data_IF_725581641328
#
_entry.id   IF_725581641328
#
_cell.length_a   1.000
_cell.length_b   1.000
_cell.length_c   1.000
_cell.angle_alpha   90.00
_cell.angle_beta   90.00
_cell.angle_gamma   90.00
#
_symmetry.space_group_name_H-M   'P 1'
#
loop_
_entity.id
_entity.type
_entity.pdbx_description
1 polymer ?
#
# COMPACT_ATOMS: atom_id res chain seq x y z
N UNK A 1 -31.47 -5.57 -6.98
CA UNK A 1 -31.19 -4.69 -6.14
C UNK A 1 -30.99 -3.15 -6.50
N UNK A 2 -31.50 -2.46 -5.35
CA UNK A 2 -31.35 -0.99 -5.88
C UNK A 2 -29.74 -0.43 -5.60
N UNK A 3 -29.73 0.74 -5.80
CA UNK A 3 -28.15 1.31 -5.70
C UNK A 3 -28.23 1.58 -4.47
N UNK A 4 -28.27 1.90 -3.53
CA UNK A 4 -28.84 2.22 -1.93
C UNK A 4 -28.62 0.75 -1.83
N UNK A 5 -28.98 -0.38 -2.01
CA UNK A 5 -28.64 -1.55 -1.45
C UNK A 5 -27.14 -2.50 -2.06
N UNK A 6 -26.94 -1.86 -3.53
CA UNK A 6 -25.55 -2.01 -3.79
C UNK A 6 -24.61 -1.59 -3.27
N UNK A 7 -24.97 -0.04 -2.50
CA UNK A 7 -24.05 0.55 -1.97
C UNK A 7 -23.51 -0.28 -0.61
N UNK A 8 -25.01 -0.43 0.40
CA UNK A 8 -24.67 -0.86 1.62
C UNK A 8 -24.26 -2.50 1.42
N UNK A 9 -24.30 -3.32 0.14
CA UNK A 9 -23.44 -4.45 0.18
C UNK A 9 -22.10 -4.43 0.36
N UNK A 10 -21.64 -3.28 -0.49
CA UNK A 10 -20.22 -2.85 -1.23
C UNK A 10 -19.30 -2.46 0.57
N UNK A 11 -19.95 -1.66 1.43
CA UNK A 11 -19.41 -1.21 2.71
C UNK A 11 -19.50 -2.32 3.53
N UNK A 12 -20.62 -3.47 3.71
CA UNK A 12 -20.16 -4.66 4.52
C UNK A 12 -19.27 -5.57 4.34
N UNK A 13 -18.94 -5.60 2.36
CA UNK A 13 -17.76 -6.11 2.32
C UNK A 13 -16.80 -5.74 2.71
N UNK A 14 -16.26 -4.22 2.01
CA UNK A 14 -15.57 -3.65 2.80
C UNK A 14 -14.81 -3.41 4.15
N UNK A 15 -16.01 -3.31 5.08
CA UNK A 15 -15.95 -3.49 6.80
C UNK A 15 -15.40 -4.63 6.88
N UNK A 16 -15.90 -5.91 5.97
CA UNK A 16 -15.78 -7.42 6.97
C UNK A 16 -14.12 -7.98 6.65
N UNK A 17 -13.91 -6.98 5.54
CA UNK A 17 -12.52 -7.64 4.89
C UNK A 17 -10.98 -7.56 5.66
N UNK A 18 -11.57 -5.97 6.34
CA UNK A 18 -9.76 -5.80 7.18
C UNK A 18 -8.94 -5.07 5.99
N UNK A 19 -8.76 -5.69 5.05
CA UNK A 19 -7.79 -5.60 4.02
C UNK A 19 -8.50 -4.73 2.84
N UNK A 20 -7.45 -4.13 1.42
CA UNK A 20 -7.64 -3.41 0.19
C UNK A 20 -8.74 -4.85 -0.43
N UNK A 21 -9.86 -4.43 -0.89
CA UNK A 21 -10.41 -5.69 -1.91
C UNK A 21 -10.40 -4.60 -3.19
N UNK A 22 -9.85 -5.54 -3.89
CA UNK A 22 -9.95 -5.32 -5.54
C UNK A 22 -11.01 -5.17 -6.23
N UNK A 23 -11.49 -4.44 -7.75
CA UNK A 23 -12.13 -4.53 -8.32
C UNK A 23 -12.70 -6.16 -8.75
N UNK A 24 -11.72 -6.51 -8.63
CA UNK A 24 -11.90 -8.16 -9.55
C UNK A 24 -12.48 -9.04 -8.55
N UNK A 25 -11.78 -8.93 -7.00
CA UNK A 25 -12.98 -9.72 -6.02
C UNK A 25 -14.60 -8.95 -5.67
N UNK A 26 -14.41 -7.47 -5.69
CA UNK A 26 -15.88 -7.17 -6.12
C UNK A 26 -16.95 -7.70 -7.14
N UNK A 27 -16.21 -7.59 -7.97
CA UNK A 27 -17.03 -8.41 -9.23
C UNK A 27 -17.51 -9.55 -9.06
N UNK A 28 -16.56 -10.18 -8.41
CA UNK A 28 -16.92 -11.67 -8.12
C UNK A 28 -17.57 -11.81 -7.30
N UNK A 29 -17.68 -11.20 -6.68
CA UNK A 29 -18.61 -11.71 -5.03
C UNK A 29 -19.87 -11.09 -4.78
N UNK A 30 -19.84 -9.72 -5.95
CA UNK A 30 -21.12 -8.88 -6.22
C UNK A 30 -22.03 -9.15 -7.73
N UNK A 31 -21.37 -9.78 -8.56
CA UNK A 31 -21.98 -10.30 -9.95
C UNK A 31 -22.81 -8.83 -10.81
N UNK A 32 -21.80 -7.78 -10.04
CA UNK A 32 -22.31 -6.19 -10.39
C UNK A 32 -20.96 -6.12 -11.41
N UNK A 33 -21.14 -5.17 -12.56
CA UNK A 33 -20.16 -4.34 -13.76
C UNK A 33 -19.19 -3.39 -13.19
N UNK A 34 -18.32 -3.98 -13.30
CA UNK A 34 -16.94 -3.42 -12.93
C UNK A 34 -16.97 -1.75 -13.15
N UNK A 35 -17.85 -1.12 -14.33
CA UNK A 35 -17.84 0.24 -14.35
C UNK A 35 -19.07 0.74 -13.18
N UNK A 36 -20.37 -0.19 -13.22
CA UNK A 36 -20.94 0.08 -11.61
C UNK A 36 -20.67 -0.31 -10.67
N UNK A 37 -18.92 -0.83 -10.48
CA UNK A 37 -18.71 -0.54 -8.63
C UNK A 37 -17.84 0.25 -8.75
N UNK A 38 -17.35 0.40 -10.02
CA UNK A 38 -16.43 1.77 -9.72
C UNK A 38 -17.30 3.02 -10.06
N UNK A 39 -17.96 3.12 -10.48
CA UNK A 39 -19.37 4.41 -9.78
C UNK A 39 -19.49 4.39 -8.41
N UNK A 40 -20.48 3.11 -7.82
CA UNK A 40 -20.71 2.86 -6.71
C UNK A 40 -19.77 3.32 -5.37
N UNK A 41 -18.44 3.00 -5.73
CA UNK A 41 -16.97 3.09 -4.84
C UNK A 41 -16.82 4.50 -4.81
N UNK A 42 -16.81 5.41 -5.63
CA UNK A 42 -17.00 6.69 -6.06
C UNK A 42 -17.78 7.53 -5.41
N UNK A 43 -19.03 7.26 -5.45
CA UNK A 43 -20.30 7.93 -4.48
C UNK A 43 -20.02 7.75 -2.93
N UNK A 44 -19.70 6.49 -3.23
CA UNK A 44 -19.16 5.88 -1.43
C UNK A 44 -18.23 6.74 -0.99
N UNK A 45 -17.10 7.16 -1.47
CA UNK A 45 -15.90 8.08 -1.19
C UNK A 45 -16.29 9.22 -0.81
N UNK A 46 -17.19 10.09 -1.66
CA UNK A 46 -17.40 11.14 -1.60
C UNK A 46 -18.14 11.00 -0.48
N UNK A 47 -19.77 10.38 -0.21
CA UNK A 47 -20.70 10.44 0.81
C UNK A 47 -19.93 10.43 2.09
N UNK A 48 -18.61 9.32 2.60
CA UNK A 48 -17.94 9.02 3.63
C UNK A 48 -17.33 10.42 3.76
N UNK A 49 -16.38 10.90 3.05
CA UNK A 49 -15.80 12.64 3.02
C UNK A 49 -17.09 13.38 4.01
N UNK A 50 -18.29 13.11 2.96
CA UNK A 50 -18.97 14.65 3.22
C UNK A 50 -19.58 14.55 4.48
N UNK A 51 -19.83 13.12 5.14
CA UNK A 51 -20.55 12.51 6.45
C UNK A 51 -19.73 13.55 8.02
N UNK A 52 -18.55 13.94 8.01
CA UNK A 52 -17.59 13.64 8.70
C UNK A 52 -17.75 12.60 9.71
N UNK A 53 -17.65 11.49 9.46
CA UNK A 53 -17.76 9.88 9.58
C UNK A 53 -16.62 9.61 10.45
N UNK A 54 -16.28 8.69 11.02
CA UNK A 54 -15.13 8.36 11.70
C UNK A 54 -14.67 7.44 11.29
N UNK A 55 -15.01 6.66 9.82
CA UNK A 55 -14.71 6.27 8.87
C UNK A 55 -14.44 6.99 7.65
N UNK A 56 -14.15 6.16 6.72
CA UNK A 56 -13.43 6.43 5.51
C UNK A 56 -13.50 5.72 4.41
N UNK A 57 -13.68 5.58 3.14
CA UNK A 57 -13.35 4.81 2.13
C UNK A 57 -12.10 5.28 1.30
N UNK A 58 -11.25 4.49 1.05
CA UNK A 58 -9.95 4.87 0.31
C UNK A 58 -9.79 4.37 -0.59
N UNK A 59 -8.67 4.27 -1.78
CA UNK A 59 -8.65 3.86 -3.16
C UNK A 59 -6.90 3.52 -2.44
N UNK A 60 -6.59 2.33 -2.04
CA UNK A 60 -4.91 2.03 -1.66
C UNK A 60 -4.73 0.30 -2.44
N UNK A 61 -3.57 0.40 -2.10
CA UNK A 61 -3.12 -1.34 -2.63
C UNK A 61 -3.66 -1.83 -3.71
N UNK A 62 -3.77 -1.28 -5.16
CA UNK A 62 -4.73 -1.51 -5.94
C UNK A 62 -6.41 -1.99 -5.73
N UNK A 63 -6.83 -1.89 -4.63
CA UNK A 63 -7.90 -1.72 -4.19
C UNK A 63 -8.97 -0.78 -3.47
N UNK A 64 -9.85 -1.03 -2.96
CA UNK A 64 -10.53 -0.36 -1.58
C UNK A 64 -10.60 -0.92 -0.34
N UNK A 65 -10.54 0.06 0.63
CA UNK A 65 -10.72 -0.33 1.78
C UNK A 65 -11.45 1.08 2.58
N UNK A 66 -11.94 -0.07 3.96
CA UNK A 66 -12.83 1.00 4.86
C UNK A 66 -11.27 1.25 6.35
N UNK A 67 -11.50 2.04 6.18
CA UNK A 67 -10.74 2.84 7.53
C UNK A 67 -10.74 3.77 8.35
N UNK A 68 -10.14 4.34 9.51
CA UNK A 68 -10.61 4.70 10.68
C UNK A 68 -10.30 6.50 9.67
N UNK A 69 -10.85 7.69 9.85
CA UNK A 69 -10.28 8.94 10.09
C UNK A 69 -9.38 9.09 10.64
N UNK A 70 -8.19 9.57 10.21
CA UNK A 70 -6.95 9.68 10.71
C UNK A 70 -7.13 11.13 11.69
N UNK A 71 -7.96 12.16 11.74
CA UNK A 71 -8.21 13.23 12.16
C UNK A 71 -8.81 12.50 13.89
N UNK A 72 -9.05 10.95 14.12
CA UNK A 72 -8.91 10.35 15.37
C UNK A 72 -8.04 9.64 16.00
N UNK A 73 -6.33 9.51 15.26
CA UNK A 73 -5.98 8.90 15.59
C UNK A 73 -5.21 8.39 16.67
N UNK A 74 -5.30 10.46 17.67
CA UNK A 74 -4.57 10.18 19.01
C UNK A 74 -5.82 9.31 19.82
N UNK A 75 -6.91 9.14 19.62
CA UNK A 75 -7.70 8.72 20.86
C UNK A 75 -7.34 6.65 20.31
N UNK A 76 -7.45 6.75 18.69
CA UNK A 76 -7.72 5.38 18.31
C UNK A 76 -5.98 4.60 19.14
N UNK A 77 -5.05 5.61 18.90
CA UNK A 77 -4.00 4.98 19.78
C UNK A 77 -3.61 4.98 21.19
N UNK A 78 -4.47 5.84 21.83
CA UNK A 78 -4.82 5.23 23.10
C UNK A 78 -5.45 3.64 23.43
N UNK A 79 -6.97 4.01 22.70
CA UNK A 79 -8.00 2.80 23.24
C UNK A 79 -6.68 1.87 22.74
N UNK A 80 -6.02 1.15 21.23
CA UNK A 80 -5.44 -0.03 21.18
C UNK A 80 -4.09 -0.22 21.85
N UNK A 81 -3.83 0.43 23.27
CA UNK A 81 -2.90 0.41 23.29
C UNK A 81 -1.66 0.44 22.83
N UNK A 82 -1.33 0.62 21.81
CA UNK A 82 -0.53 0.32 20.59
C UNK A 82 0.05 1.36 20.77
N UNK A 83 1.89 1.45 21.52
CA UNK A 83 2.97 1.97 21.46
C UNK A 83 4.17 0.65 20.97
N UNK A 84 3.50 0.15 20.21
CA UNK A 84 4.68 -0.44 18.71
C UNK A 84 4.84 0.40 18.00
N UNK A 85 5.79 1.31 18.43
CA UNK A 85 6.81 1.73 17.22
C UNK A 85 7.23 0.89 15.89
N UNK A 86 5.91 0.57 14.86
CA UNK A 86 5.99 -0.08 13.79
C UNK A 86 7.08 0.96 12.90
N UNK A 87 7.81 1.55 12.61
CA UNK A 87 8.51 2.89 12.52
C UNK A 87 9.83 1.73 11.96
N UNK A 88 10.05 2.00 10.75
CA UNK A 88 11.69 1.31 10.10
C UNK A 88 12.75 2.18 10.22
N UNK A 89 13.46 1.32 10.69
CA UNK A 89 14.65 2.39 10.93
C UNK A 89 15.40 2.76 9.57
N UNK A 90 16.24 4.08 9.70
CA UNK A 90 16.53 5.00 8.29
C UNK A 90 17.14 4.03 7.45
N UNK A 91 18.37 3.01 7.69
CA UNK A 91 18.79 1.88 6.82
C UNK A 91 17.74 1.24 6.09
N UNK A 92 16.51 0.90 7.00
CA UNK A 92 15.25 0.09 6.17
C UNK A 92 14.71 0.33 5.14
N UNK A 93 14.36 2.31 5.05
CA UNK A 93 13.64 3.06 4.48
C UNK A 93 14.51 3.34 3.08
N UNK A 94 15.62 4.02 3.48
CA UNK A 94 16.60 4.03 2.81
C UNK A 94 16.62 2.67 1.50
N UNK A 95 16.63 1.40 1.95
CA UNK A 95 16.51 0.31 1.61
C UNK A 95 15.22 0.04 0.67
N UNK A 96 14.19 0.24 1.12
CA UNK A 96 13.31 -0.19 0.51
C UNK A 96 12.90 1.14 -0.20
N UNK A 97 13.02 2.29 -0.29
CA UNK A 97 13.30 3.67 -1.90
C UNK A 97 13.82 3.00 -2.77
N UNK A 98 15.39 2.78 -2.34
CA UNK A 98 15.92 2.43 -3.69
C UNK A 98 15.24 1.22 -4.40
N UNK A 99 14.79 0.32 -3.71
CA UNK A 99 13.65 -1.50 -4.05
C UNK A 99 12.77 -0.57 -4.83
N UNK A 100 11.57 0.11 -4.53
CA UNK A 100 11.20 0.84 -5.06
C UNK A 100 11.25 1.40 -6.29
N UNK A 101 12.24 2.41 -6.56
CA UNK A 101 12.69 3.17 -7.63
C UNK A 101 13.17 2.25 -8.37
N UNK A 102 13.71 1.45 -8.37
CA UNK A 102 14.64 0.09 -9.03
C UNK A 102 13.98 -0.66 -9.74
N UNK A 103 13.04 -1.65 -8.68
CA UNK A 103 12.69 -2.80 -9.04
C UNK A 103 12.48 -3.21 -10.52
N UNK A 104 12.47 -4.30 -10.77
CA UNK A 104 12.75 -5.95 -10.17
C UNK A 104 14.73 -5.36 -10.09
N UNK A 105 15.43 -5.39 -9.16
CA UNK A 105 16.27 -5.20 -8.35
C UNK A 105 17.15 -6.17 -7.60
N UNK A 106 18.59 -6.71 -8.26
CA UNK A 106 19.39 -7.90 -7.49
C UNK A 106 20.41 -7.04 -6.33
N UNK A 107 20.39 -8.00 -5.36
CA UNK A 107 21.62 -7.55 -4.11
C UNK A 107 22.38 -6.90 -4.63
N UNK A 108 23.11 -7.25 -5.31
CA UNK A 108 24.68 -6.22 -5.50
C UNK A 108 23.91 -5.29 -6.56
N UNK A 109 23.25 -4.81 -7.16
CA UNK A 109 22.87 -3.01 -7.69
C UNK A 109 22.59 -3.10 -6.58
N UNK A 110 22.01 -3.48 -5.42
CA UNK A 110 21.20 -2.54 -4.27
C UNK A 110 22.30 -1.84 -3.36
N UNK A 111 23.60 -3.10 -3.15
CA UNK A 111 24.48 -2.57 -2.86
C UNK A 111 25.65 -1.87 -3.11
N UNK A 112 25.62 -1.86 -4.39
CA UNK A 112 26.28 -0.60 -4.87
C UNK A 112 26.16 0.41 -5.15
N UNK A 113 24.59 0.45 -5.23
CA UNK A 113 23.95 2.26 -4.77
C UNK A 113 24.12 2.54 -3.37
N UNK A 114 23.68 1.40 -2.60
CA UNK A 114 23.84 1.79 -0.67
C UNK A 114 25.40 2.07 0.11
N UNK A 115 26.66 1.26 -1.02
CA UNK A 115 27.86 1.32 -0.15
C UNK A 115 28.02 0.87 0.81
N UNK A 116 26.91 -0.32 1.15
CA UNK A 116 27.33 -1.09 1.88
C UNK A 116 26.56 -2.59 2.19
N UNK A 117 26.74 -3.50 3.44
CA UNK A 117 25.90 -4.79 3.17
C UNK A 117 24.67 -4.67 3.18
N UNK A 118 23.42 -5.23 3.11
CA UNK A 118 21.94 -5.31 2.75
C UNK A 118 21.84 -6.24 3.51
N UNK A 119 22.05 -7.52 3.46
CA UNK A 119 21.43 -8.59 4.37
C UNK A 119 20.62 -8.57 5.21
N UNK A 120 20.77 -8.12 6.28
CA UNK A 120 20.02 -7.89 7.38
C UNK A 120 19.06 -6.89 6.79
N UNK A 121 19.25 -5.79 6.36
CA UNK A 121 18.08 -5.15 5.83
C UNK A 121 16.88 -5.51 5.22
N UNK A 122 17.33 -6.21 4.13
CA UNK A 122 16.49 -7.38 3.04
C UNK A 122 15.96 -8.03 4.00
N UNK A 123 16.39 -9.05 4.58
CA UNK A 123 16.05 -9.66 6.24
C UNK A 123 14.74 -9.24 6.73
N UNK A 124 14.77 -8.43 7.04
CA UNK A 124 13.82 -7.42 7.73
C UNK A 124 12.66 -6.98 7.08
N UNK A 125 12.82 -6.66 5.91
CA UNK A 125 11.62 -5.93 5.18
C UNK A 125 10.85 -6.99 3.99
N UNK A 126 11.79 -8.50 4.22
CA UNK A 126 11.49 -9.48 3.63
C UNK A 126 10.04 -10.02 4.99
N UNK A 127 10.72 -10.55 5.99
CA UNK A 127 9.86 -10.43 7.34
C UNK A 127 8.85 -9.74 7.35
N UNK A 128 8.90 -8.21 7.30
CA UNK A 128 7.57 -7.65 7.40
C UNK A 128 7.04 -7.50 6.16
N UNK A 129 7.02 -8.34 4.94
CA UNK A 129 6.44 -8.28 4.13
C UNK A 129 6.39 -6.80 3.19
N UNK A 130 7.32 -6.20 3.23
CA UNK A 130 7.31 -5.31 2.52
C UNK A 130 7.79 -5.15 1.33
N UNK A 131 8.94 -6.42 1.20
CA UNK A 131 9.33 -6.39 -0.22
C UNK A 131 8.88 -7.85 -0.34
N UNK A 132 9.47 -8.50 -1.86
CA UNK A 132 9.03 -10.00 -2.18
C UNK A 132 10.25 -10.00 -3.16
N UNK A 133 10.51 -11.80 -3.17
CA UNK A 133 11.27 -12.33 -4.24
C UNK A 133 10.50 -12.78 -5.51
N UNK A 134 10.67 -11.44 -6.84
CA UNK A 134 10.12 -11.33 -8.42
C UNK A 134 10.23 -12.67 -8.94
N UNK A 135 11.42 -13.18 -8.71
CA UNK A 135 12.16 -14.09 -9.04
C UNK A 135 14.38 -13.88 -9.21
N UNK A 136 14.59 -14.42 -10.39
CA UNK A 136 15.92 -14.72 -10.34
C UNK A 136 16.33 -13.93 -12.01
N UNK A 137 17.30 -13.67 -12.10
CA UNK A 137 17.89 -12.91 -12.98
C UNK A 137 18.68 -13.89 -13.93
N UNK A 138 18.36 -13.77 -14.88
CA UNK A 138 19.23 -14.64 -16.59
C UNK A 138 20.29 -14.43 -16.74
N UNK A 139 21.05 -14.47 -15.48
CA UNK A 139 22.84 -14.68 -16.09
C UNK A 139 23.76 -15.52 -14.53
N UNK A 140 24.91 -15.53 -14.92
CA UNK A 140 25.71 -16.63 -14.58
C UNK A 140 24.89 -16.69 -12.69
N UNK A 141 24.99 -17.24 -11.71
CA UNK A 141 24.75 -16.92 -10.38
C UNK A 141 23.31 -17.11 -10.31
N UNK A 142 22.86 -16.84 -11.18
CA UNK A 142 21.02 -16.66 -11.20
C UNK A 142 20.65 -15.78 -9.58
N UNK A 143 21.40 -14.41 -9.78
CA UNK A 143 20.66 -14.23 -8.15
C UNK A 143 19.19 -13.39 -8.66
N UNK A 144 18.84 -13.77 -7.04
CA UNK A 144 17.63 -12.89 -6.73
C UNK A 144 16.90 -11.65 -7.14
N UNK A 145 15.71 -11.34 -7.54
CA UNK A 145 15.48 -10.14 -7.75
C UNK A 145 14.19 -9.62 -7.11
N UNK A 146 14.33 -8.58 -6.24
CA UNK A 146 13.40 -8.03 -5.49
C UNK A 146 12.49 -6.97 -5.87
N UNK A 147 11.46 -6.88 -5.30
CA UNK A 147 10.17 -6.01 -5.46
C UNK A 147 9.71 -5.54 -4.60
N UNK A 148 8.65 -4.53 -4.54
CA UNK A 148 7.23 -4.25 -3.53
C UNK A 148 6.27 -5.12 -3.17
N UNK A 149 5.63 -5.51 -2.31
CA UNK A 149 4.55 -5.58 -2.19
C UNK A 149 3.57 -4.78 -2.08
N UNK A 150 1.93 -5.40 -2.31
CA UNK A 150 0.93 -4.70 -1.92
C UNK A 150 1.06 -4.15 -0.17
N UNK A 151 1.39 -4.88 0.95
CA UNK A 151 1.66 -4.03 1.96
C UNK A 151 2.57 -3.21 2.27
N UNK A 152 3.27 -2.64 0.91
CA UNK A 152 4.48 -1.69 1.02
C UNK A 152 3.51 -0.40 0.32
N UNK A 153 2.28 -0.91 -0.59
CA UNK A 153 1.47 0.05 -0.38
C UNK A 153 0.68 0.91 0.28
N UNK A 154 -0.31 -0.40 1.11
CA UNK A 154 -0.49 -0.12 2.37
C UNK A 154 0.01 0.82 3.23
N UNK A 155 1.55 0.49 3.83
CA UNK A 155 2.27 1.10 4.14
C UNK A 155 2.42 2.32 4.35
N UNK A 156 2.31 2.55 3.29
CA UNK A 156 2.98 4.23 2.87
C UNK A 156 0.89 4.76 2.04
N UNK A 157 0.13 4.22 2.45
CA UNK A 157 -0.97 4.82 1.88
C UNK A 157 -1.33 5.24 0.34
N UNK A 158 -0.24 4.18 -0.48
CA UNK A 158 -0.71 4.91 -2.01
C UNK A 158 -1.53 3.65 -2.71
N UNK A 159 -2.07 4.04 -3.80
CA UNK A 159 -3.05 3.22 -4.54
C UNK A 159 -1.66 2.22 -5.46
N UNK A 160 -1.29 3.04 -5.82
CA UNK A 160 0.04 2.21 -6.53
C UNK A 160 1.18 2.82 -7.04
N UNK A 161 1.93 2.32 -7.37
CA UNK A 161 3.50 2.39 -7.60
C UNK A 161 3.80 4.47 -8.01
N UNK A 162 2.43 4.65 -9.24
CA UNK A 162 2.57 5.93 -9.94
C UNK A 162 2.43 7.24 -9.28
N UNK A 163 1.88 6.70 -7.80
CA UNK A 163 1.37 7.48 -6.37
C UNK A 163 3.27 8.13 -6.15
N UNK A 164 4.21 7.28 -6.43
CA UNK A 164 5.97 7.56 -5.69
C UNK A 164 5.97 9.47 -6.17
N UNK A 165 6.54 9.59 -5.97
CA UNK A 165 7.26 10.93 -6.23
C UNK A 165 8.37 10.81 -7.00
N UNK A 166 8.48 11.55 -8.09
CA UNK A 166 9.54 11.29 -9.06
C UNK A 166 10.97 11.89 -8.67
N UNK A 167 11.83 11.21 -8.53
CA UNK A 167 13.25 11.71 -8.23
C UNK A 167 13.15 13.43 -8.72
N UNK A 168 13.11 13.57 -9.76
CA UNK A 168 13.15 15.32 -10.26
C UNK A 168 12.15 16.37 -8.85
N UNK A 169 11.16 15.45 -8.13
CA UNK A 169 10.08 16.05 -7.69
C UNK A 169 11.04 16.33 -6.35
N UNK A 170 11.79 15.07 -5.76
CA UNK A 170 12.36 14.84 -4.67
C UNK A 170 13.24 15.68 -4.55
N UNK A 171 14.22 15.97 -5.74
CA UNK A 171 15.68 16.66 -6.44
C UNK A 171 14.87 18.26 -5.63
N UNK A 172 13.87 18.34 -6.53
CA UNK A 172 13.00 19.97 -6.03
C UNK A 172 12.86 20.59 -4.62
N UNK A 173 12.33 19.63 -3.71
CA UNK A 173 12.01 19.55 -2.29
C UNK A 173 13.14 19.83 -1.11
N UNK A 174 14.42 19.38 -1.47
CA UNK A 174 15.57 18.95 -0.92
C UNK A 174 16.02 20.80 -1.51
N UNK A 175 15.83 21.11 -2.38
CA UNK A 175 16.52 22.64 -3.04
C UNK A 175 15.49 23.97 -2.67
N UNK A 176 13.95 24.01 -1.26
CA UNK A 176 13.85 25.00 -1.40
C UNK A 176 14.51 24.60 0.27
#
# INVERSE_FOLDING_TARGET
MTNKEQKSLIEALLFVSGDPVSLSVLKNTTDLPENDLKQLLGELIVEYKQKDSGLLIVEIANGYQMVTNPEYSQWLKKFTNTNTSNKLSMPSLETLAIIAYKQPIIKAELEQVRGVNSDGVIKTLLDKRLIKIMGRKEVPGKPLLYGTTQEFLQYFGIKDLTELPTLKELAREEAM
#
